data_IF_224454434541
#
_entry.id   IF_224454434541
#
_cell.length_a   1.000
_cell.length_b   1.000
_cell.length_c   1.000
_cell.angle_alpha   90.00
_cell.angle_beta   90.00
_cell.angle_gamma   90.00
#
_symmetry.space_group_name_H-M   'P 1'
#
loop_
_entity.id
_entity.type
_entity.pdbx_description
1 polymer ?
#
# COMPACT_ATOMS: atom_id res chain seq x y z
N UNK A 1 -54.44 25.44 -31.63
CA UNK A 1 -54.53 25.12 -30.27
C UNK A 1 -53.36 24.03 -30.51
N UNK A 2 -53.19 23.21 -31.27
CA UNK A 2 -51.98 22.07 -31.24
C UNK A 2 -50.89 22.46 -30.97
N UNK A 3 -50.26 23.81 -32.06
CA UNK A 3 -49.09 24.12 -32.04
C UNK A 3 -48.47 24.68 -30.90
N UNK A 4 -49.84 24.82 -29.78
CA UNK A 4 -49.12 26.26 -28.56
C UNK A 4 -49.07 24.62 -27.35
N UNK A 5 -49.09 23.38 -27.93
CA UNK A 5 -49.45 22.63 -26.67
C UNK A 5 -47.71 22.17 -27.25
N UNK A 6 -47.18 21.74 -28.50
CA UNK A 6 -45.70 21.38 -29.07
C UNK A 6 -45.30 22.29 -28.38
N UNK A 7 -44.95 23.76 -28.32
CA UNK A 7 -44.12 24.95 -28.10
C UNK A 7 -43.53 24.51 -26.84
N UNK A 8 -45.03 24.26 -25.58
CA UNK A 8 -44.85 24.02 -24.51
C UNK A 8 -44.32 22.83 -24.06
N UNK A 9 -44.60 21.78 -25.12
CA UNK A 9 -43.77 20.54 -24.38
C UNK A 9 -42.42 20.39 -24.84
N UNK A 10 -42.49 21.27 -26.10
CA UNK A 10 -40.36 21.72 -26.38
C UNK A 10 -39.87 22.52 -25.59
N UNK A 11 -40.61 22.90 -24.56
CA UNK A 11 -39.75 24.04 -23.46
C UNK A 11 -39.33 23.14 -22.51
N UNK A 12 -40.52 22.70 -21.91
CA UNK A 12 -39.92 21.47 -21.08
C UNK A 12 -38.76 20.49 -21.04
N UNK A 13 -39.15 20.07 -22.35
CA UNK A 13 -37.94 18.67 -22.58
C UNK A 13 -36.41 19.60 -22.73
N UNK A 14 -36.33 21.02 -23.66
CA UNK A 14 -35.39 21.69 -23.07
C UNK A 14 -34.48 22.17 -21.62
N UNK A 15 -35.42 22.25 -21.11
CA UNK A 15 -35.16 22.63 -19.81
C UNK A 15 -34.85 21.54 -19.14
N UNK A 16 -35.43 20.09 -19.32
CA UNK A 16 -35.51 18.67 -18.84
C UNK A 16 -33.73 18.62 -19.01
N UNK A 17 -33.27 18.29 -19.96
CA UNK A 17 -32.32 18.26 -20.69
C UNK A 17 -30.89 18.87 -20.17
N UNK A 18 -31.03 20.16 -20.47
CA UNK A 18 -30.10 21.36 -19.02
C UNK A 18 -30.01 21.18 -17.76
N UNK A 19 -31.19 20.84 -17.11
CA UNK A 19 -30.86 20.74 -15.76
C UNK A 19 -30.19 19.18 -15.22
N UNK A 20 -30.82 18.00 -16.39
CA UNK A 20 -29.73 16.74 -16.32
C UNK A 20 -28.12 17.03 -16.46
N UNK A 21 -27.95 17.44 -17.75
CA UNK A 21 -26.89 17.95 -18.08
C UNK A 21 -25.86 19.05 -17.06
N UNK A 22 -26.16 19.83 -16.38
CA UNK A 22 -25.64 20.47 -15.05
C UNK A 22 -25.60 19.60 -14.23
N UNK A 23 -26.65 19.10 -13.70
CA UNK A 23 -26.12 17.76 -12.65
C UNK A 23 -25.15 16.66 -12.94
N UNK A 24 -24.97 16.21 -14.20
CA UNK A 24 -23.90 15.33 -14.38
C UNK A 24 -22.47 15.62 -14.54
N UNK A 25 -22.58 17.39 -14.82
CA UNK A 25 -21.47 18.00 -14.98
C UNK A 25 -20.55 18.39 -13.59
N UNK A 26 -21.93 19.05 -12.56
CA UNK A 26 -21.68 19.04 -10.85
C UNK A 26 -21.32 17.59 -10.02
N UNK A 27 -21.54 16.36 -10.47
CA UNK A 27 -21.19 15.40 -10.15
C UNK A 27 -19.84 14.81 -10.42
N UNK A 28 -19.34 15.29 -11.72
CA UNK A 28 -18.51 15.08 -12.27
C UNK A 28 -17.25 16.25 -11.76
N UNK A 29 -17.23 17.02 -11.67
CA UNK A 29 -16.57 18.10 -10.53
C UNK A 29 -16.12 17.96 -9.24
N UNK A 30 -17.37 17.48 -8.63
CA UNK A 30 -17.37 16.89 -6.92
C UNK A 30 -16.10 15.53 -7.34
N UNK A 31 -16.43 14.81 -8.00
CA UNK A 31 -15.73 13.26 -7.87
C UNK A 31 -14.24 13.83 -8.17
N UNK A 32 -14.05 14.33 -9.31
CA UNK A 32 -12.61 15.42 -9.48
C UNK A 32 -12.20 16.07 -8.20
N UNK A 33 -12.62 16.53 -7.99
CA UNK A 33 -12.24 17.28 -6.83
C UNK A 33 -11.71 16.75 -5.35
N UNK A 34 -12.91 15.73 -5.14
CA UNK A 34 -12.59 14.68 -4.44
C UNK A 34 -11.33 13.62 -4.48
N UNK A 35 -10.86 13.29 -5.32
CA UNK A 35 -10.53 12.34 -5.91
C UNK A 35 -8.84 13.14 -5.98
N UNK A 36 -8.43 14.76 -5.59
CA UNK A 36 -7.65 15.45 -5.45
C UNK A 36 -7.46 15.68 -4.04
N UNK A 37 -8.64 16.06 -3.42
CA UNK A 37 -8.65 16.08 -2.16
C UNK A 37 -7.83 15.43 -1.14
N UNK A 38 -8.53 13.58 -1.42
CA UNK A 38 -8.20 12.59 -1.09
C UNK A 38 -6.62 12.39 -1.10
N UNK A 39 -5.71 12.58 -1.97
CA UNK A 39 -4.24 12.75 -2.36
C UNK A 39 -3.87 13.57 -1.52
N UNK A 40 -4.31 15.14 -1.61
CA UNK A 40 -3.76 15.97 -0.90
C UNK A 40 -3.27 15.53 0.37
N UNK A 41 -4.71 15.16 1.29
CA UNK A 41 -5.16 15.14 3.01
C UNK A 41 -3.97 13.65 3.12
N UNK A 42 -3.72 13.06 2.11
CA UNK A 42 -2.46 11.56 1.98
C UNK A 42 -1.23 12.47 2.15
N UNK A 43 -0.71 13.05 1.33
CA UNK A 43 0.48 14.02 1.46
C UNK A 43 0.75 14.28 2.42
N UNK A 44 -0.13 15.43 2.86
CA UNK A 44 -0.27 15.94 4.51
C UNK A 44 0.20 15.15 5.71
N UNK A 45 -0.68 14.11 5.47
CA UNK A 45 -0.57 13.19 6.70
C UNK A 45 0.68 12.39 6.91
N UNK A 46 1.07 12.09 5.88
CA UNK A 46 2.63 11.73 5.47
C UNK A 46 3.75 12.08 6.11
N UNK A 47 3.76 13.55 5.93
CA UNK A 47 4.87 14.68 5.92
C UNK A 47 4.70 14.93 7.32
N UNK A 48 3.62 14.36 7.99
CA UNK A 48 3.43 15.04 9.71
C UNK A 48 3.70 13.96 10.76
N UNK A 49 3.80 12.38 9.94
CA UNK A 49 3.95 11.49 10.63
C UNK A 49 5.45 10.72 11.15
N UNK A 50 6.26 11.58 10.70
CA UNK A 50 7.84 11.19 10.71
C UNK A 50 8.48 11.11 8.98
N UNK A 51 9.93 12.30 9.09
CA UNK A 51 10.51 11.97 8.29
C UNK A 51 11.22 10.52 7.51
N UNK A 52 10.79 10.04 6.61
CA UNK A 52 11.37 9.04 6.09
C UNK A 52 10.85 8.50 4.24
N UNK A 53 10.67 9.52 3.57
CA UNK A 53 10.20 9.76 2.15
C UNK A 53 10.95 10.92 1.85
N UNK A 54 12.05 10.96 1.75
CA UNK A 54 13.45 11.95 0.62
C UNK A 54 13.49 10.69 -0.25
N UNK A 55 12.70 9.45 -0.53
CA UNK A 55 13.27 8.23 -1.24
C UNK A 55 11.98 8.14 -2.17
N UNK A 56 10.47 9.38 -1.93
CA UNK A 56 9.33 9.38 -3.01
C UNK A 56 9.56 10.24 -3.94
N UNK A 57 11.08 10.93 -4.55
CA UNK A 57 10.73 11.76 -5.65
C UNK A 57 11.38 11.00 -6.13
N UNK A 58 11.71 9.97 -6.67
CA UNK A 58 11.62 8.86 -7.60
C UNK A 58 10.00 8.55 -8.19
N UNK A 59 9.81 9.03 -9.45
CA UNK A 59 8.84 8.72 -9.74
C UNK A 59 8.52 7.23 -10.29
N UNK A 60 8.00 6.26 -8.96
CA UNK A 60 7.92 5.01 -9.14
C UNK A 60 6.50 5.16 -9.63
N UNK A 61 5.92 5.59 -10.55
CA UNK A 61 4.42 5.42 -10.96
C UNK A 61 4.07 3.88 -11.26
N UNK A 62 4.17 3.37 -10.34
CA UNK A 62 3.56 1.99 -9.66
C UNK A 62 2.51 1.52 -9.96
N UNK A 63 1.96 1.53 -11.47
CA UNK A 63 0.22 1.30 -11.72
C UNK A 63 -0.18 0.19 -10.40
N UNK A 64 -0.67 0.18 -10.66
CA UNK A 64 -1.69 -1.03 -9.19
C UNK A 64 -1.22 -2.20 -9.94
N UNK A 65 -1.05 -2.47 -10.72
CA UNK A 65 -1.26 -3.85 -11.55
C UNK A 65 0.74 -4.06 -11.23
N UNK A 66 1.70 -3.41 -10.85
CA UNK A 66 2.54 -3.91 -10.59
C UNK A 66 2.99 -3.91 -8.78
N UNK A 67 2.37 -3.09 -8.56
CA UNK A 67 1.92 -3.19 -6.90
C UNK A 67 0.90 -4.56 -6.30
N UNK A 68 0.22 -5.10 -7.22
CA UNK A 68 -0.59 -6.39 -6.79
C UNK A 68 0.48 -7.71 -7.49
N UNK A 69 1.12 -7.38 -8.46
CA UNK A 69 2.31 -8.33 -8.80
C UNK A 69 3.07 -8.36 -7.89
N UNK A 70 3.66 -7.52 -7.24
CA UNK A 70 4.74 -7.68 -6.24
C UNK A 70 4.33 -8.10 -5.01
N UNK A 71 2.86 -7.76 -5.12
CA UNK A 71 2.46 -8.15 -3.76
C UNK A 71 2.14 -9.74 -3.53
N UNK A 72 1.48 -10.07 -4.67
CA UNK A 72 1.57 -11.61 -4.75
C UNK A 72 2.71 -12.23 -5.17
N UNK A 73 3.66 -11.89 -5.52
CA UNK A 73 4.82 -12.85 -5.23
C UNK A 73 5.35 -12.70 -4.01
N UNK A 74 5.67 -11.57 -3.15
CA UNK A 74 5.78 -11.72 -1.65
C UNK A 74 4.88 -12.84 -0.99
N UNK A 75 4.04 -12.93 -1.33
CA UNK A 75 2.37 -13.44 -0.71
C UNK A 75 2.81 -15.04 -1.26
N UNK A 76 3.10 -15.11 -2.35
CA UNK A 76 3.54 -16.52 -2.67
C UNK A 76 5.01 -17.30 -1.94
N UNK A 77 5.89 -16.26 -2.09
CA UNK A 77 7.34 -16.37 -1.20
C UNK A 77 7.30 -16.77 0.61
N UNK A 78 6.18 -16.43 0.69
CA UNK A 78 6.23 -16.31 2.29
C UNK A 78 5.42 -18.42 2.43
N UNK A 79 5.31 -18.80 1.89
CA UNK A 79 5.14 -19.98 2.16
C UNK A 79 5.70 -21.12 1.36
N UNK A 80 7.12 -19.99 1.30
CA UNK A 80 8.40 -21.47 0.90
C UNK A 80 9.23 -21.02 2.27
N UNK A 81 8.91 -20.08 2.96
CA UNK A 81 10.02 -20.38 4.41
C UNK A 81 9.22 -21.33 5.31
N UNK A 82 10.20 -22.48 6.01
CA UNK A 82 9.63 -23.64 6.23
C UNK A 82 9.22 -22.70 7.62
N UNK A 83 8.20 -23.44 8.23
CA UNK A 83 7.30 -22.94 9.23
C UNK A 83 7.76 -23.43 10.57
N UNK A 84 8.75 -22.51 10.93
CA UNK A 84 9.04 -22.80 12.03
C UNK A 84 8.45 -23.17 13.54
N UNK A 85 8.46 -23.89 14.50
CA UNK A 85 7.97 -23.71 15.13
C UNK A 85 8.62 -22.64 16.69
N UNK A 86 7.58 -21.34 16.88
CA UNK A 86 7.75 -20.16 17.52
C UNK A 86 8.12 -20.78 19.00
N UNK A 87 8.24 -22.38 19.43
CA UNK A 87 8.93 -22.97 21.15
C UNK A 87 10.43 -23.07 20.51
N UNK A 88 11.02 -22.18 20.99
CA UNK A 88 12.52 -22.10 21.28
C UNK A 88 12.71 -22.97 22.54
N UNK A 89 13.22 -24.08 21.89
CA UNK A 89 13.54 -25.00 22.59
C UNK A 89 15.01 -24.80 23.86
N UNK A 90 15.59 -24.17 24.05
CA UNK A 90 16.84 -24.06 24.37
C UNK A 90 17.57 -24.63 25.13
N UNK A 91 18.45 -25.95 24.81
CA UNK A 91 18.58 -26.78 25.64
C UNK A 91 20.25 -26.00 26.36
N UNK A 92 20.13 -25.44 27.25
CA UNK A 92 21.28 -25.33 28.07
C UNK A 92 22.15 -26.53 28.68
N UNK A 93 23.01 -26.47 27.72
CA UNK A 93 24.21 -28.01 27.90
C UNK A 93 25.08 -26.85 29.28
N UNK A 94 24.80 -27.50 30.27
CA UNK A 94 25.66 -27.22 31.18
C UNK A 94 27.13 -26.76 31.50
N UNK A 95 27.92 -26.45 30.11
CA UNK A 95 29.63 -26.00 29.86
C UNK A 95 29.06 -24.84 29.95
N UNK A 96 30.18 -24.17 30.79
CA UNK A 96 30.31 -22.81 31.34
C UNK A 96 31.24 -22.24 30.21
N UNK A 97 31.48 -22.83 29.27
CA UNK A 97 32.75 -22.53 27.80
C UNK A 97 31.93 -22.41 26.50
N UNK A 98 32.21 -21.68 25.60
CA UNK A 98 32.03 -21.85 24.55
C UNK A 98 32.16 -22.22 23.56
N UNK A 99 31.49 -23.30 22.91
CA UNK A 99 32.42 -24.23 21.85
C UNK A 99 33.29 -23.92 21.14
N UNK A 100 32.81 -22.19 20.71
CA UNK A 100 33.82 -21.83 19.65
C UNK A 100 35.28 -21.43 19.65
N UNK A 101 35.09 -21.42 21.11
CA UNK A 101 36.72 -20.86 21.61
C UNK A 101 37.29 -21.09 23.11
N UNK A 102 37.32 -22.68 23.21
CA UNK A 102 37.56 -23.06 24.32
C UNK A 102 39.03 -23.19 24.21
N UNK A 103 39.70 -22.30 24.93
CA UNK A 103 41.20 -22.72 24.78
C UNK A 103 42.15 -23.84 25.69
N UNK A 104 41.16 -24.50 25.88
CA UNK A 104 41.80 -25.84 26.34
C UNK A 104 41.82 -26.83 25.49
N UNK A 105 41.37 -27.03 24.18
CA UNK A 105 42.05 -27.63 23.22
C UNK A 105 43.22 -27.73 22.33
N UNK A 106 43.83 -26.43 22.95
CA UNK A 106 44.65 -25.54 22.45
C UNK A 106 46.10 -26.42 22.79
N UNK A 107 46.50 -27.23 24.31
CA UNK A 107 47.27 -27.56 25.45
C UNK A 107 47.44 -28.95 24.68
N UNK A 108 48.79 -29.07 23.83
CA UNK A 108 49.23 -30.25 23.51
C UNK A 108 50.18 -30.45 24.65
N UNK A 109 50.17 -31.17 25.99
CA UNK A 109 50.99 -31.70 26.55
C UNK A 109 52.56 -32.14 26.13
N UNK A 110 53.37 -31.72 25.93
CA UNK A 110 54.90 -32.19 25.42
C UNK A 110 55.35 -32.37 26.76
N UNK A 111 55.55 -33.83 26.58
CA UNK A 111 56.01 -34.85 27.77
C UNK A 111 57.68 -35.09 27.49
N UNK A 112 58.18 -34.56 28.32
CA UNK A 112 60.01 -34.61 28.17
C UNK A 112 60.41 -36.02 28.78
#
# INVERSE_FOLDING_TARGET
MIIYNISQGLGIAIIGYTIVFVALLLLFYIFTYMAKVLLWHKKRRLIHENQATKLVDEEINVTGEIATAIAMAIYLSRDLHDNESDILTIKKVSKTYSPWNSKIYGIRFYNR
#
